data_IF_973210978817
#
_entry.id   IF_973210978817
#
_cell.length_a   1.000
_cell.length_b   1.000
_cell.length_c   1.000
_cell.angle_alpha   90.00
_cell.angle_beta   90.00
_cell.angle_gamma   90.00
#
_symmetry.space_group_name_H-M   'P 1'
#
loop_
_entity.id
_entity.type
_entity.pdbx_description
1 polymer ?
#
# COMPACT_ATOMS: atom_id res chain seq x y z
N UNK A 1 -3.04 26.66 -45.07
CA UNK A 1 -3.92 25.55 -44.27
C UNK A 1 -3.38 24.51 -43.65
N UNK A 2 -2.11 23.97 -44.67
CA UNK A 2 -1.45 22.62 -44.06
C UNK A 2 -0.87 22.50 -42.93
N UNK A 3 0.18 23.51 -43.01
CA UNK A 3 1.15 23.68 -41.50
C UNK A 3 0.15 24.04 -39.96
N UNK A 4 -0.60 24.88 -40.16
CA UNK A 4 -1.27 25.09 -39.33
C UNK A 4 -1.83 24.04 -38.79
N UNK A 5 -2.14 22.79 -39.15
CA UNK A 5 -2.89 21.75 -38.87
C UNK A 5 -1.91 20.61 -38.28
N UNK A 6 -0.96 20.79 -38.79
CA UNK A 6 0.73 20.20 -38.48
C UNK A 6 1.02 20.61 -36.82
N UNK A 7 0.95 21.69 -36.61
CA UNK A 7 1.28 22.63 -35.65
C UNK A 7 0.35 22.22 -34.68
N UNK A 8 -0.88 22.27 -34.60
CA UNK A 8 -2.17 22.57 -34.13
C UNK A 8 -2.26 20.62 -33.13
N UNK A 9 -1.44 19.13 -33.89
CA UNK A 9 -1.38 18.71 -33.83
C UNK A 9 0.04 18.31 -32.75
N UNK A 10 1.03 18.94 -33.21
CA UNK A 10 2.02 18.95 -32.28
C UNK A 10 2.12 19.48 -30.69
N UNK A 11 1.40 20.55 -30.63
CA UNK A 11 0.66 21.25 -29.54
C UNK A 11 -0.07 20.18 -28.57
N UNK A 12 -0.51 19.42 -29.12
CA UNK A 12 -1.85 18.54 -28.34
C UNK A 12 -1.59 17.23 -28.15
N UNK A 13 -0.06 16.59 -28.91
CA UNK A 13 0.71 15.97 -28.40
C UNK A 13 1.79 15.98 -27.37
N UNK A 14 2.61 17.13 -27.55
CA UNK A 14 3.00 17.39 -26.61
C UNK A 14 2.73 17.81 -25.11
N UNK A 15 1.19 18.27 -25.10
CA UNK A 15 0.40 18.35 -23.48
C UNK A 15 -0.17 17.30 -23.02
N UNK A 16 -0.87 16.22 -24.08
CA UNK A 16 -0.50 15.04 -23.37
C UNK A 16 0.58 14.30 -22.94
N UNK A 17 1.61 14.65 -23.19
CA UNK A 17 2.67 14.13 -22.66
C UNK A 17 3.33 14.58 -20.91
N UNK A 18 2.63 15.78 -20.85
CA UNK A 18 3.10 16.44 -19.38
C UNK A 18 2.07 16.54 -18.72
N UNK A 19 0.90 16.09 -19.04
CA UNK A 19 -0.10 15.51 -17.90
C UNK A 19 0.29 15.21 -16.72
N UNK A 20 0.63 15.37 -15.90
CA UNK A 20 0.90 14.90 -14.25
C UNK A 20 -0.40 13.80 -13.97
N UNK A 21 0.49 12.79 -14.67
CA UNK A 21 -0.56 11.00 -13.78
C UNK A 21 -0.78 11.47 -12.44
N UNK A 22 -1.95 11.76 -11.97
CA UNK A 22 -2.12 11.94 -10.64
C UNK A 22 -2.26 10.38 -9.98
N UNK A 23 -1.16 10.05 -9.84
CA UNK A 23 -0.89 8.68 -9.24
C UNK A 23 -1.86 9.00 -8.24
N UNK A 24 -2.87 8.77 -8.11
CA UNK A 24 -3.90 8.73 -6.69
C UNK A 24 -2.53 8.42 -5.45
N UNK A 25 -2.56 9.62 -4.44
CA UNK A 25 -1.26 8.91 -2.94
C UNK A 25 -2.47 8.53 -2.26
N UNK A 26 -2.22 6.79 -2.26
CA UNK A 26 -2.84 6.49 -0.82
C UNK A 26 -2.75 6.84 0.04
N UNK A 27 -3.77 7.70 0.10
CA UNK A 27 -4.11 8.44 1.53
C UNK A 27 -3.61 7.84 3.11
N UNK A 28 -2.29 7.32 3.29
CA UNK A 28 -2.14 6.85 4.37
C UNK A 28 -2.89 7.76 5.76
N UNK A 29 -3.77 7.10 6.27
CA UNK A 29 -4.48 7.81 7.33
C UNK A 29 -3.53 7.72 8.53
N UNK A 30 -2.62 8.48 8.89
CA UNK A 30 -1.99 8.76 10.35
C UNK A 30 -3.29 8.29 11.20
N UNK A 31 -3.18 7.20 11.75
CA UNK A 31 -4.11 6.71 13.12
C UNK A 31 -3.08 7.39 13.76
N UNK A 32 -3.01 8.84 14.37
CA UNK A 32 -2.20 8.90 15.63
C UNK A 32 -3.54 8.28 16.73
N UNK A 33 -2.61 7.05 16.73
CA UNK A 33 -3.35 6.69 18.09
C UNK A 33 -2.23 7.04 19.47
N UNK A 34 -2.46 8.26 19.84
CA UNK A 34 -1.24 8.60 21.03
C UNK A 34 -1.34 8.06 22.43
N UNK A 35 -1.61 6.77 22.38
CA UNK A 35 -1.21 5.84 23.25
C UNK A 35 0.15 4.98 23.10
N UNK A 36 0.62 4.55 21.95
CA UNK A 36 1.82 3.88 21.23
C UNK A 36 2.14 4.34 20.20
N UNK A 37 3.86 4.19 20.50
CA UNK A 37 4.51 4.76 19.15
C UNK A 37 5.18 3.64 18.41
N UNK A 38 4.63 3.89 17.37
CA UNK A 38 4.06 2.64 16.04
C UNK A 38 5.42 2.93 15.39
N UNK A 39 6.10 1.84 14.68
CA UNK A 39 6.88 2.52 13.37
C UNK A 39 6.36 2.85 12.26
N UNK A 40 7.17 3.70 11.45
CA UNK A 40 6.46 4.51 10.22
C UNK A 40 6.12 3.07 9.29
N UNK A 41 5.14 3.04 9.14
CA UNK A 41 4.08 2.35 8.03
C UNK A 41 3.59 1.07 8.68
N UNK A 42 3.30 0.93 10.05
CA UNK A 42 2.45 0.47 10.83
C UNK A 42 0.84 0.66 10.40
N UNK A 43 0.11 -0.03 9.53
CA UNK A 43 -1.28 -0.26 9.34
C UNK A 43 -2.34 -0.82 10.14
N UNK A 44 -1.74 -1.99 11.42
CA UNK A 44 -2.77 -2.31 11.84
C UNK A 44 -2.55 -2.08 13.54
N UNK A 45 -3.21 -2.49 14.55
CA UNK A 45 -3.25 -2.53 15.61
C UNK A 45 -3.71 -4.00 15.94
N UNK A 46 -3.19 -5.50 16.07
CA UNK A 46 -4.01 -6.43 16.49
C UNK A 46 -4.92 -6.81 17.17
N UNK A 47 -4.73 -5.76 18.29
CA UNK A 47 -5.23 -5.45 20.00
C UNK A 47 -4.68 -7.20 20.74
N UNK A 48 -5.97 -7.28 21.70
CA UNK A 48 -5.49 -9.10 22.53
C UNK A 48 -5.58 -9.99 21.28
N UNK A 49 -4.17 -10.74 21.80
CA UNK A 49 -3.93 -12.21 20.75
C UNK A 49 -3.48 -13.45 21.84
N UNK A 50 -3.90 -14.62 20.78
CA UNK A 50 -3.56 -15.86 22.34
C UNK A 50 -1.95 -16.06 21.17
N UNK A 51 -0.83 -16.86 22.41
CA UNK A 51 0.47 -16.95 22.27
C UNK A 51 0.73 -18.40 22.13
N UNK A 52 0.04 -19.14 21.66
CA UNK A 52 -0.13 -21.12 22.02
C UNK A 52 0.67 -21.36 20.74
N UNK A 53 0.54 -20.74 19.53
CA UNK A 53 1.25 -21.17 18.52
C UNK A 53 2.51 -22.10 18.75
N UNK A 54 2.32 -23.10 18.47
CA UNK A 54 4.03 -24.18 18.10
C UNK A 54 4.34 -24.05 16.90
N UNK A 55 5.02 -24.01 16.35
CA UNK A 55 5.95 -24.02 15.11
C UNK A 55 6.03 -25.42 14.81
N UNK A 56 4.95 -26.21 13.97
CA UNK A 56 5.00 -27.54 13.41
C UNK A 56 6.78 -27.96 12.42
N UNK A 57 7.91 -28.61 13.04
CA UNK A 57 9.41 -28.32 12.00
C UNK A 57 9.18 -28.91 10.90
N UNK A 58 8.12 -29.24 9.88
CA UNK A 58 8.06 -29.44 8.92
C UNK A 58 7.70 -28.50 7.83
N UNK A 59 7.19 -27.38 8.05
CA UNK A 59 7.39 -26.21 6.77
C UNK A 59 7.61 -25.10 7.56
N UNK A 60 7.89 -23.91 6.95
CA UNK A 60 8.35 -22.51 6.97
C UNK A 60 7.07 -21.65 6.32
N UNK A 61 6.65 -20.48 7.16
CA UNK A 61 5.48 -19.24 7.40
C UNK A 61 4.04 -20.43 7.26
N UNK A 62 3.67 -20.00 8.53
CA UNK A 62 2.46 -20.26 8.96
C UNK A 62 1.27 -18.94 9.54
N UNK A 63 0.24 -19.59 8.93
CA UNK A 63 -0.62 -17.91 9.28
C UNK A 63 -1.37 -18.66 10.56
N UNK A 64 -1.21 -17.78 11.66
CA UNK A 64 -2.08 -18.59 13.29
C UNK A 64 -3.47 -18.50 12.91
N UNK A 65 -4.04 -19.73 12.62
CA UNK A 65 -5.59 -19.75 12.63
C UNK A 65 -6.45 -19.88 14.13
N UNK A 66 -5.94 -19.43 15.01
CA UNK A 66 -6.19 -19.65 16.43
C UNK A 66 -6.52 -18.35 16.26
N UNK A 67 -5.58 -17.28 15.78
CA UNK A 67 -5.79 -15.88 15.99
C UNK A 67 -6.62 -14.78 14.38
N UNK A 68 -6.81 -16.38 13.96
CA UNK A 68 -8.21 -15.92 12.70
C UNK A 68 -7.14 -15.46 11.50
N UNK A 69 -5.97 -15.92 11.48
CA UNK A 69 -5.00 -15.56 10.43
C UNK A 69 -4.45 -14.06 9.97
N UNK A 70 -4.33 -13.27 11.44
CA UNK A 70 -3.96 -12.36 11.71
C UNK A 70 -2.48 -11.98 11.98
N UNK A 71 -2.05 -12.71 12.24
CA UNK A 71 -0.49 -13.03 12.77
C UNK A 71 0.22 -14.58 11.75
N UNK A 72 1.53 -13.97 11.60
CA UNK A 72 1.97 -14.77 10.78
C UNK A 72 3.68 -15.26 11.41
N UNK A 73 4.16 -16.26 11.57
CA UNK A 73 4.97 -16.88 12.12
C UNK A 73 5.99 -17.30 10.96
N UNK A 74 6.89 -17.25 10.51
CA UNK A 74 8.46 -17.92 10.21
C UNK A 74 9.04 -18.86 10.40
#
# INVERSE_FOLDING_TARGET
MKSLGILALGIVLYALCIAPTEVGGQRFRRQNSGLYNLPDGADLIVGPYTTNFQCPESYGFYADVENGCRIFHV
#
